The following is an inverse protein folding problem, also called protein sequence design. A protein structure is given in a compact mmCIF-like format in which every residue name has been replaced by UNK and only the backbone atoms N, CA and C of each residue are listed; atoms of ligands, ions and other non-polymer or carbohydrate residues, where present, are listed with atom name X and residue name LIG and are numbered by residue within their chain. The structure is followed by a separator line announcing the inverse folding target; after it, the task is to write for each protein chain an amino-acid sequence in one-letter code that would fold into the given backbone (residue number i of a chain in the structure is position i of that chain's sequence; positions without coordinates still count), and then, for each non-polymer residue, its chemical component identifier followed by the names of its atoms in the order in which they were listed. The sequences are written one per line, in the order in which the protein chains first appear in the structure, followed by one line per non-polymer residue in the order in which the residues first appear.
data_IF_381417762083
#
_entry.id   IF_381417762083
#
_cell.length_a   1.000
_cell.length_b   1.000
_cell.length_c   1.000
_cell.angle_alpha   90.00
_cell.angle_beta   90.00
_cell.angle_gamma   90.00
#
_symmetry.space_group_name_H-M   'P 1'
#
loop_
_entity.id
_entity.type
_entity.pdbx_description
1 polymer ?
#
# COMPACT_ATOMS: atom_id res chain seq x y z
N UNK A 1 0.42 -25.54 7.72
CA UNK A 1 -1.02 -24.82 7.00
C UNK A 1 -1.17 -23.84 7.15
N UNK A 2 -0.96 -23.02 6.02
CA UNK A 2 -0.97 -21.12 5.62
C UNK A 2 -2.29 -20.75 5.31
N UNK A 3 -3.53 -21.12 5.28
CA UNK A 3 -4.93 -21.06 4.61
C UNK A 3 -5.74 -19.99 6.09
N UNK A 4 -5.73 -20.48 7.06
CA UNK A 4 -6.54 -19.35 8.03
C UNK A 4 -5.94 -18.04 8.63
N UNK A 5 -4.51 -17.86 7.79
CA UNK A 5 -4.12 -16.53 8.72
C UNK A 5 -4.24 -15.62 8.25
N UNK A 6 -4.62 -15.47 6.68
CA UNK A 6 -5.15 -14.46 6.11
C UNK A 6 -6.75 -13.75 5.96
N UNK A 7 -7.62 -14.77 6.27
CA UNK A 7 -8.69 -14.12 6.98
C UNK A 7 -9.06 -13.75 8.30
N UNK A 8 -8.40 -14.61 9.15
CA UNK A 8 -8.50 -13.77 10.23
C UNK A 8 -7.36 -12.17 10.15
N UNK A 9 -6.37 -12.04 9.68
CA UNK A 9 -6.17 -11.01 9.20
C UNK A 9 -7.23 -9.79 8.88
N UNK A 10 -8.08 -9.89 8.29
CA UNK A 10 -8.67 -9.14 7.19
C UNK A 10 -9.89 -9.21 8.12
N UNK A 11 -10.25 -10.17 9.14
CA UNK A 11 -11.29 -10.02 9.76
C UNK A 11 -10.54 -9.21 11.52
N UNK A 12 -9.37 -9.03 11.43
CA UNK A 12 -9.17 -8.14 12.47
C UNK A 12 -9.01 -6.36 12.21
N UNK A 13 -8.75 -6.34 10.67
CA UNK A 13 -8.66 -5.32 9.98
C UNK A 13 -9.88 -4.30 10.13
N UNK A 14 -10.36 -4.90 9.68
CA UNK A 14 -12.31 -5.15 9.65
C UNK A 14 -12.91 -4.34 11.02
N UNK A 15 -12.54 -5.37 12.43
CA UNK A 15 -12.88 -4.83 13.76
C UNK A 15 -11.95 -3.41 14.18
N UNK A 16 -11.21 -3.21 13.70
CA UNK A 16 -10.63 -2.48 13.83
C UNK A 16 -10.55 -1.08 12.97
N UNK A 17 -11.26 -1.00 11.65
CA UNK A 17 -11.70 -0.04 11.17
C UNK A 17 -13.24 0.11 11.62
N UNK A 18 -13.73 -0.61 12.42
CA UNK A 18 -15.16 0.09 12.98
C UNK A 18 -14.73 0.56 14.15
N UNK A 19 -13.76 -0.10 15.29
CA UNK A 19 -13.66 0.89 16.12
C UNK A 19 -12.88 2.44 15.83
N UNK A 20 -12.24 2.75 14.81
CA UNK A 20 -11.91 4.14 14.11
C UNK A 20 -13.17 4.88 13.63
N UNK A 21 -13.91 4.08 13.45
CA UNK A 21 -15.38 4.15 12.39
C UNK A 21 -14.70 4.98 11.39
N UNK A 22 -14.18 4.33 10.42
CA UNK A 22 -14.00 4.93 9.71
C UNK A 22 -14.06 3.36 8.09
N UNK A 23 -15.12 2.75 8.66
CA UNK A 23 -15.32 1.57 7.50
C UNK A 23 -16.05 1.92 6.75
N UNK A 24 -16.68 3.28 6.54
CA UNK A 24 -17.30 3.78 5.48
C UNK A 24 -16.56 4.31 4.71
N UNK A 25 -15.54 4.45 4.25
CA UNK A 25 -14.34 4.80 3.90
C UNK A 25 -13.08 4.14 2.74
N UNK A 26 -14.04 2.76 3.80
CA UNK A 26 -12.79 1.60 3.03
C UNK A 26 -13.21 0.47 2.45
N UNK A 27 -12.70 -0.16 1.51
CA UNK A 27 -13.36 -1.08 0.67
C UNK A 27 -12.36 -2.03 0.85
N UNK A 28 -12.65 -3.67 1.37
CA UNK A 28 -11.71 -4.70 1.07
C UNK A 28 -11.80 -5.47 -0.72
N UNK A 29 -11.02 -5.47 -1.32
CA UNK A 29 -11.02 -5.90 -2.25
C UNK A 29 -10.10 -7.50 -2.35
N UNK A 30 -10.63 -8.36 -1.90
CA UNK A 30 -9.38 -9.50 -1.68
C UNK A 30 -9.97 -10.40 -2.90
N UNK A 31 -8.48 -11.27 -3.29
CA UNK A 31 -8.85 -11.98 -4.24
C UNK A 31 -9.25 -12.11 -5.51
N UNK A 32 -9.43 -10.88 -5.74
CA UNK A 32 -9.75 -10.67 -6.96
C UNK A 32 -8.74 -11.06 -8.15
N UNK A 33 -9.22 -11.17 -9.73
CA UNK A 33 -8.66 -11.27 -10.49
C UNK A 33 -7.72 -9.95 -10.96
N UNK A 34 -6.25 -10.15 -11.86
CA UNK A 34 -5.69 -9.08 -12.63
C UNK A 34 -6.74 -8.05 -12.93
N UNK A 35 -7.45 -8.22 -13.67
CA UNK A 35 -8.14 -6.75 -14.14
C UNK A 35 -8.81 -6.16 -13.28
N UNK A 36 -9.60 -6.54 -12.43
CA UNK A 36 -10.17 -6.00 -11.43
C UNK A 36 -9.10 -5.48 -10.59
N UNK A 37 -8.06 -5.76 -10.34
CA UNK A 37 -6.73 -4.87 -9.65
C UNK A 37 -6.33 -3.90 -10.67
N UNK A 38 -5.95 -4.48 -11.68
CA UNK A 38 -5.64 -2.75 -12.08
C UNK A 38 -6.87 -1.86 -12.36
N UNK A 39 -8.06 -1.87 -12.82
CA UNK A 39 -8.81 -0.63 -12.42
C UNK A 39 -8.88 -0.44 -11.11
N UNK A 40 -8.58 -0.80 -10.38
CA UNK A 40 -8.65 -0.15 -8.83
C UNK A 40 -7.01 0.75 -8.83
N UNK A 41 -6.15 0.18 -9.95
CA UNK A 41 -4.69 1.11 -9.76
C UNK A 41 -5.00 2.05 -10.62
N UNK A 42 -5.92 2.19 -11.85
CA UNK A 42 -6.11 3.19 -12.99
C UNK A 42 -6.66 4.45 -12.27
N UNK A 43 -7.80 4.26 -11.28
CA UNK A 43 -8.78 4.82 -10.18
C UNK A 43 -8.30 5.68 -9.07
N UNK A 44 -7.26 4.86 -8.58
CA UNK A 44 -6.42 5.29 -7.68
C UNK A 44 -5.37 6.71 -7.87
N UNK A 45 -4.89 7.69 -6.75
CA UNK A 45 -4.49 8.88 -7.41
C UNK A 45 -3.14 8.26 -6.34
N UNK A 46 -2.86 7.43 -5.18
CA UNK A 46 -1.60 7.18 -3.89
C UNK A 46 -1.50 5.71 -4.16
N UNK A 47 -0.04 5.53 -4.31
CA UNK A 47 0.38 4.09 -4.12
C UNK A 47 0.87 4.13 -2.66
N UNK A 48 0.08 3.32 -1.52
CA UNK A 48 0.84 2.78 -0.20
C UNK A 48 1.13 1.39 0.05
N UNK A 49 2.98 1.30 0.35
CA UNK A 49 3.31 -0.05 0.77
C UNK A 49 4.02 0.39 2.10
N UNK A 50 3.41 -0.56 2.79
CA UNK A 50 3.86 -0.58 4.45
C UNK A 50 4.69 -1.71 4.92
N UNK A 51 5.13 -2.97 3.52
CA UNK A 51 5.95 -4.11 4.19
C UNK A 51 7.99 -4.07 4.63
N UNK A 52 7.80 -4.16 5.77
CA UNK A 52 9.65 -4.56 6.20
C UNK A 52 10.07 -5.41 5.41
N UNK A 53 11.23 -5.11 4.73
CA UNK A 53 12.28 -5.51 3.75
C UNK A 53 11.53 -6.24 2.65
N UNK A 54 10.96 -5.76 1.90
CA UNK A 54 10.17 -5.97 0.56
C UNK A 54 11.13 -6.45 -0.02
N UNK A 55 11.33 -7.72 -1.00
CA UNK A 55 11.93 -8.59 -1.61
C UNK A 55 12.39 -7.69 -2.98
N UNK A 56 11.26 -7.43 -3.78
CA UNK A 56 11.32 -7.26 -5.01
C UNK A 56 10.68 -6.01 -5.19
N UNK A 57 9.09 -6.06 -5.04
CA UNK A 57 8.17 -5.15 -4.75
C UNK A 57 7.28 -5.16 -6.16
N UNK A 58 6.66 -5.92 -6.68
CA UNK A 58 6.12 -5.83 -7.94
C UNK A 58 4.90 -5.37 -7.96
N UNK A 59 4.23 -5.27 -6.98
CA UNK A 59 2.91 -4.11 -6.24
C UNK A 59 3.37 -2.66 -6.43
N UNK A 60 4.50 -2.46 -5.80
CA UNK A 60 5.37 -0.81 -6.11
C UNK A 60 5.48 -0.65 -7.23
N UNK A 61 5.76 -1.91 -8.22
CA UNK A 61 6.14 -1.76 -9.61
C UNK A 61 5.08 -1.38 -10.90
N UNK A 62 3.63 -1.98 -10.09
CA UNK A 62 2.33 -2.58 -11.07
C UNK A 62 1.98 -0.64 -10.68
N UNK A 63 1.61 -0.18 -8.91
CA UNK A 63 1.58 0.81 -8.63
C UNK A 63 2.11 2.21 -9.46
N UNK A 64 3.25 2.16 -9.90
CA UNK A 64 3.99 3.05 -10.60
C UNK A 64 3.78 2.91 -11.67
N UNK A 65 3.58 2.19 -12.42
CA UNK A 65 2.82 1.76 -14.01
C UNK A 65 1.58 2.38 -14.19
N UNK A 66 0.95 2.27 -13.07
CA UNK A 66 -0.38 3.63 -13.07
C UNK A 66 0.08 4.53 -12.69
N UNK A 67 0.57 5.15 -12.60
CA UNK A 67 1.20 6.53 -12.21
C UNK A 67 1.00 7.30 -11.18
N UNK A 68 0.75 6.71 -9.67
CA UNK A 68 0.31 6.80 -8.66
C UNK A 68 1.62 7.56 -7.25
N UNK A 69 1.16 8.08 -6.94
CA UNK A 69 2.03 9.13 -6.00
C UNK A 69 2.36 7.86 -4.97
N UNK A 70 3.78 7.98 -4.79
CA UNK A 70 4.06 6.55 -4.05
C UNK A 70 4.37 6.91 -2.44
N UNK A 71 3.80 6.19 -1.53
CA UNK A 71 4.20 6.17 -0.31
C UNK A 71 4.99 4.49 -0.13
N UNK A 72 5.99 4.58 0.30
CA UNK A 72 6.86 2.94 0.29
C UNK A 72 7.54 2.65 1.85
N UNK A 73 7.94 1.53 2.57
CA UNK A 73 8.52 1.84 4.01
C UNK A 73 9.89 1.96 3.21
N UNK A 74 10.55 2.42 4.28
CA UNK A 74 11.74 2.71 4.14
C UNK A 74 13.19 1.72 4.25
N UNK A 75 12.57 0.50 3.86
CA UNK A 75 13.54 -0.80 3.79
C UNK A 75 13.45 -1.11 2.53
N UNK A 76 14.43 -2.38 2.69
CA UNK A 76 14.45 -3.51 1.51
C UNK A 76 14.61 -2.63 0.11
N UNK A 77 14.35 -3.96 -1.23
CA UNK A 77 14.36 -3.35 -2.46
C UNK A 77 13.96 -1.79 -2.77
N UNK A 78 12.68 -1.67 -2.25
CA UNK A 78 12.04 -0.32 -2.29
C UNK A 78 12.58 1.14 -1.97
N UNK A 79 14.35 0.93 -0.86
CA UNK A 79 14.94 1.64 -0.60
C UNK A 79 15.99 1.74 -1.76
N UNK A 80 16.33 0.38 -2.03
CA UNK A 80 17.50 0.01 -2.30
C UNK A 80 17.54 0.72 -4.16
N UNK A 81 16.20 -0.03 -4.58
CA UNK A 81 16.40 -0.42 -6.32
C UNK A 81 15.49 0.63 -6.60
N UNK A 82 14.22 1.33 -6.02
CA UNK A 82 12.99 1.72 -7.14
C UNK A 82 12.75 3.07 -6.36
N UNK A 83 12.50 4.07 -5.45
CA UNK A 83 12.38 5.26 -4.99
C UNK A 83 13.50 5.73 -5.02
N UNK A 84 14.83 5.88 -5.61
CA UNK A 84 16.02 6.20 -5.13
C UNK A 84 15.96 6.84 -7.09
N UNK A 85 15.22 6.02 -8.06
CA UNK A 85 15.61 6.16 -9.02
C UNK A 85 14.13 7.43 -9.90
N UNK A 86 13.39 7.45 -9.15
CA UNK A 86 12.47 8.64 -10.50
C UNK A 86 11.51 9.51 -9.63
N UNK A 87 11.96 10.61 -8.44
CA UNK A 87 11.19 11.65 -7.60
C UNK A 87 9.75 11.29 -7.81
N UNK A 88 9.36 9.80 -7.79
CA UNK A 88 7.64 9.71 -8.05
C UNK A 88 6.94 9.10 -6.36
N UNK A 89 7.68 9.36 -5.15
CA UNK A 89 7.17 8.98 -3.64
C UNK A 89 8.19 9.14 -2.58
N UNK A 90 7.65 8.94 -1.48
CA UNK A 90 8.11 9.52 -0.63
C UNK A 90 8.77 8.00 0.34
N UNK A 91 9.22 8.41 0.93
CA UNK A 91 10.03 7.09 1.91
C UNK A 91 9.26 7.58 3.44
N UNK A 92 9.24 6.45 3.95
CA UNK A 92 8.50 6.42 5.60
C UNK A 92 8.88 4.95 6.15
N UNK A 93 9.33 5.00 7.29
CA UNK A 93 9.65 4.46 8.68
C UNK A 93 8.55 4.35 9.53
N UNK A 94 8.38 5.39 10.25
CA UNK A 94 7.37 6.30 11.21
C UNK A 94 6.01 6.49 10.88
N UNK A 95 5.22 6.41 11.89
CA UNK A 95 4.19 6.87 11.74
C UNK A 95 4.03 8.32 11.30
N UNK A 96 4.59 9.14 11.81
CA UNK A 96 4.79 10.51 11.37
C UNK A 96 5.32 11.24 10.24
N UNK A 97 6.09 10.32 9.74
CA UNK A 97 6.81 9.79 8.37
C UNK A 97 5.76 9.77 7.41
N UNK A 98 4.92 8.92 7.77
CA UNK A 98 3.84 8.22 6.90
C UNK A 98 2.73 9.22 6.36
N UNK A 99 2.39 9.96 8.10
CA UNK A 99 1.51 10.73 8.26
C UNK A 99 2.07 12.45 7.15
N UNK A 100 3.24 12.71 7.21
CA UNK A 100 3.72 13.62 6.45
C UNK A 100 3.60 13.29 5.15
N UNK A 101 4.06 12.27 4.81
CA UNK A 101 4.10 12.44 3.37
C UNK A 101 2.17 11.44 2.87
N UNK A 102 1.58 11.63 3.02
CA UNK A 102 0.43 11.32 3.45
C UNK A 102 -0.38 12.96 2.70
N UNK A 103 0.04 13.82 3.89
CA UNK A 103 -0.34 15.04 3.99
C UNK A 103 0.13 15.77 2.32
N UNK A 104 1.73 15.77 1.97
CA UNK A 104 2.22 15.61 0.76
C UNK A 104 2.33 15.19 -0.37
N UNK A 105 1.57 14.85 -0.46
CA UNK A 105 1.67 13.67 -1.77
C UNK A 105 0.09 13.86 -2.64
N UNK A 106 -1.33 14.35 -1.33
CA UNK A 106 -2.47 14.87 -1.66
C UNK A 106 -2.85 16.23 -2.12
#
# INVERSE_FOLDING_TARGET
MRINNGWIRVGNLRALAKTLEIEHRLEFVLNQPFPVLKEWLQNSSVGLHTMWNEHFGIGIVEMMNAGLGMIVHDSGGPKSDIITLNRMGYLAALESEYETAMHTVS
#
